data_IF_509738511253
#
_entry.id   IF_509738511253
#
_cell.length_a   1.000
_cell.length_b   1.000
_cell.length_c   1.000
_cell.angle_alpha   90.00
_cell.angle_beta   90.00
_cell.angle_gamma   90.00
#
_symmetry.space_group_name_H-M   'P 1'
#
loop_
_entity.id
_entity.type
_entity.pdbx_description
1 polymer ?
#
# COMPACT_ATOMS: atom_id res chain seq x y z
N UNK A 1 5.48 -10.47 -3.35
CA UNK A 1 5.52 -11.24 -4.56
C UNK A 1 6.86 -12.02 -4.89
N UNK A 2 7.01 -13.04 -4.22
CA UNK A 2 8.40 -14.25 -4.17
C UNK A 2 8.31 -13.95 -5.77
N UNK A 3 9.42 -13.69 -6.17
CA UNK A 3 10.02 -13.49 -7.95
C UNK A 3 9.62 -12.62 -8.71
N UNK A 4 9.22 -11.01 -8.47
CA UNK A 4 9.45 -10.40 -9.33
C UNK A 4 10.54 -9.45 -8.28
N UNK A 5 11.67 -10.15 -8.43
CA UNK A 5 13.00 -9.27 -8.86
C UNK A 5 12.37 -8.30 -10.14
N UNK A 6 11.74 -7.59 -10.18
CA UNK A 6 12.22 -6.03 -10.97
C UNK A 6 13.40 -5.51 -10.20
N UNK A 7 14.38 -5.15 -10.84
CA UNK A 7 15.23 -3.89 -10.92
C UNK A 7 14.13 -3.34 -10.49
N UNK A 8 13.52 -2.64 -9.28
CA UNK A 8 12.84 -1.38 -8.69
C UNK A 8 14.58 -0.84 -8.12
N UNK A 9 15.11 -0.73 -9.68
CA UNK A 9 16.06 0.11 -9.70
C UNK A 9 16.25 1.78 -9.21
N UNK A 10 14.79 2.33 -9.20
CA UNK A 10 14.34 3.75 -9.44
C UNK A 10 13.32 4.15 -8.52
N UNK A 11 13.11 3.95 -6.99
CA UNK A 11 12.18 4.75 -6.33
C UNK A 11 11.96 5.83 -6.76
N UNK A 12 10.95 5.89 -7.66
CA UNK A 12 10.45 7.49 -7.67
C UNK A 12 9.86 7.85 -6.77
N UNK A 13 10.28 9.11 -5.83
CA UNK A 13 9.47 9.82 -4.64
C UNK A 13 8.05 10.11 -4.90
N UNK A 14 7.18 9.77 -4.40
CA UNK A 14 6.04 10.00 -4.40
C UNK A 14 5.93 11.31 -4.44
N UNK A 15 6.10 12.27 -3.07
CA UNK A 15 5.81 13.65 -2.73
C UNK A 15 7.94 13.97 -2.25
N UNK A 16 7.65 15.22 -1.75
CA UNK A 16 8.54 15.91 -1.86
C UNK A 16 9.40 15.55 -0.50
N UNK A 17 10.44 15.18 -0.22
CA UNK A 17 11.31 14.97 0.96
C UNK A 17 11.78 15.75 1.88
N UNK A 18 11.70 17.03 1.54
CA UNK A 18 12.16 18.34 1.83
C UNK A 18 10.99 18.60 3.83
N UNK A 19 11.54 18.56 4.58
CA UNK A 19 11.04 19.26 5.84
C UNK A 19 11.58 20.66 6.44
N UNK A 20 10.39 20.99 7.09
CA UNK A 20 10.78 22.22 7.67
C UNK A 20 10.30 22.11 9.24
N UNK A 21 11.15 21.65 10.11
CA UNK A 21 11.34 21.43 11.48
C UNK A 21 11.10 23.07 12.18
N UNK A 22 10.48 23.09 13.25
CA UNK A 22 10.29 24.71 13.96
C UNK A 22 11.58 24.59 14.86
N UNK A 23 12.21 23.78 15.21
CA UNK A 23 13.68 24.02 16.00
C UNK A 23 14.32 22.73 15.59
N UNK A 24 15.78 23.05 15.95
CA UNK A 24 16.99 22.32 15.77
C UNK A 24 16.94 21.48 17.22
N UNK A 25 17.40 19.65 16.79
CA UNK A 25 16.83 18.91 17.89
C UNK A 25 18.64 18.23 18.27
N UNK A 26 18.97 17.78 19.35
CA UNK A 26 20.45 17.34 19.69
C UNK A 26 20.70 16.08 18.46
N UNK A 27 19.62 15.34 18.08
CA UNK A 27 20.13 14.88 17.18
C UNK A 27 20.17 14.89 15.44
N UNK A 28 19.48 16.20 15.50
CA UNK A 28 20.06 16.94 13.96
C UNK A 28 21.18 17.33 14.21
N UNK A 29 21.44 18.43 15.31
CA UNK A 29 22.78 18.85 15.72
C UNK A 29 24.12 17.48 15.68
N UNK A 30 23.84 16.45 15.53
CA UNK A 30 24.88 15.63 15.78
C UNK A 30 24.98 15.46 13.90
N UNK A 31 24.19 15.49 12.84
CA UNK A 31 24.23 15.02 11.87
C UNK A 31 25.52 16.70 11.13
N UNK A 32 24.88 17.80 12.16
CA UNK A 32 25.91 18.54 11.61
C UNK A 32 27.71 18.23 12.43
N UNK A 33 27.88 17.24 13.04
CA UNK A 33 29.06 17.26 13.50
C UNK A 33 30.03 15.80 13.18
N UNK A 34 29.15 15.38 12.36
CA UNK A 34 29.27 14.38 11.33
C UNK A 34 30.08 14.78 9.92
N UNK A 35 29.34 15.53 10.01
CA UNK A 35 29.88 16.39 8.45
C UNK A 35 31.11 16.80 8.23
N UNK A 36 31.81 17.12 9.75
CA UNK A 36 33.10 17.52 9.82
C UNK A 36 34.15 16.03 9.41
N UNK A 37 33.31 14.79 10.30
CA UNK A 37 34.40 13.76 10.03
C UNK A 37 33.59 12.86 8.82
N UNK A 38 33.40 13.34 7.59
CA UNK A 38 32.86 12.60 6.53
C UNK A 38 31.33 12.17 6.27
N UNK A 39 30.13 12.46 7.29
CA UNK A 39 28.77 11.53 6.93
C UNK A 39 28.30 12.80 6.04
N UNK A 40 26.98 12.68 5.22
CA UNK A 40 26.48 13.61 4.30
C UNK A 40 26.44 14.79 4.35
N UNK A 41 26.51 15.56 3.33
CA UNK A 41 26.85 16.91 4.11
C UNK A 41 25.41 17.61 3.43
N UNK A 42 24.00 17.06 3.17
CA UNK A 42 23.28 17.71 2.61
C UNK A 42 22.33 17.47 3.46
N UNK A 43 22.39 16.96 4.99
CA UNK A 43 21.47 16.67 5.48
C UNK A 43 20.79 17.73 6.37
N UNK A 44 21.82 18.84 6.33
CA UNK A 44 21.53 20.03 7.51
C UNK A 44 21.55 21.32 6.22
N UNK A 45 20.19 22.25 6.64
CA UNK A 45 20.29 23.26 6.15
C UNK A 45 21.50 23.92 6.83
N UNK A 46 22.92 24.65 6.50
CA UNK A 46 23.97 25.13 7.09
C UNK A 46 23.69 26.57 7.91
N UNK A 47 23.10 27.15 7.60
CA UNK A 47 22.14 28.73 7.84
C UNK A 47 21.58 28.33 9.41
N UNK A 48 20.65 27.21 9.16
CA UNK A 48 19.90 27.38 10.25
C UNK A 48 19.77 25.41 11.21
N UNK A 49 21.03 25.09 10.58
CA UNK A 49 21.20 23.88 11.41
C UNK A 49 19.77 22.85 11.40
N UNK A 50 18.73 23.00 10.97
CA UNK A 50 16.90 22.10 10.62
C UNK A 50 17.59 21.28 9.50
N UNK A 51 17.28 20.35 9.96
CA UNK A 51 16.72 18.83 8.98
C UNK A 51 16.46 19.55 7.90
N UNK A 52 16.86 19.07 6.41
CA UNK A 52 16.02 19.50 5.29
C UNK A 52 15.22 18.40 4.63
N UNK A 53 15.85 16.98 4.74
CA UNK A 53 15.13 16.06 4.34
C UNK A 53 14.16 15.05 5.32
N UNK A 54 13.17 14.05 5.31
CA UNK A 54 12.90 13.02 6.20
C UNK A 54 14.34 12.24 6.38
N UNK A 55 14.37 11.74 7.67
CA UNK A 55 15.54 11.08 8.04
C UNK A 55 15.01 9.45 8.72
N UNK A 56 14.20 9.85 9.93
CA UNK A 56 12.97 8.65 10.67
C UNK A 56 11.65 8.79 10.26
N UNK A 57 11.68 8.62 8.56
CA UNK A 57 9.76 8.70 8.27
C UNK A 57 9.45 7.11 9.11
N UNK A 58 8.25 7.20 9.85
CA UNK A 58 7.98 5.91 10.58
C UNK A 58 6.72 5.72 10.04
N UNK A 59 5.73 5.44 10.74
CA UNK A 59 4.23 4.51 9.97
C UNK A 59 3.85 5.92 9.40
N UNK A 60 3.04 5.78 8.98
CA UNK A 60 2.17 6.76 7.61
C UNK A 60 0.34 5.93 7.43
N UNK A 61 -0.44 7.10 7.42
CA UNK A 61 -1.84 6.76 6.78
C UNK A 61 -2.23 7.33 5.69
N UNK A 62 -3.39 7.28 5.32
CA UNK A 62 -4.02 7.95 4.12
C UNK A 62 -5.20 8.15 4.89
N UNK A 63 -5.51 10.09 5.11
CA UNK A 63 -6.64 10.54 5.72
C UNK A 63 -7.70 9.80 4.96
N UNK A 64 -8.38 9.07 5.09
CA UNK A 64 -9.90 8.45 4.61
C UNK A 64 -11.08 8.45 5.83
N UNK A 65 -10.96 9.65 6.50
CA UNK A 65 -11.91 10.18 7.59
C UNK A 65 -13.05 10.78 7.23
N UNK A 66 -13.91 11.76 8.06
CA UNK A 66 -15.26 12.34 8.20
C UNK A 66 -15.02 13.54 8.54
N UNK A 67 -13.92 14.35 9.05
CA UNK A 67 -13.69 15.08 10.29
C UNK A 67 -13.40 15.65 10.18
N UNK A 68 -12.66 16.01 8.68
CA UNK A 68 -11.58 16.75 8.10
C UNK A 68 -12.36 17.92 6.74
N UNK A 69 -12.20 18.61 5.91
CA UNK A 69 -12.85 19.36 5.12
C UNK A 69 -12.60 18.12 3.69
N UNK A 70 -13.47 18.06 2.27
CA UNK A 70 -13.25 17.22 1.85
C UNK A 70 -11.89 17.08 0.98
N UNK A 71 -11.28 18.47 1.02
CA UNK A 71 -9.46 18.37 0.27
C UNK A 71 -8.67 17.89 0.94
N UNK A 72 -9.29 17.07 2.25
CA UNK A 72 -8.19 16.51 2.78
C UNK A 72 -8.08 14.86 2.51
N UNK A 73 -9.20 14.68 1.70
CA UNK A 73 -9.34 12.88 1.37
C UNK A 73 -7.79 12.71 1.02
N UNK A 74 -7.90 11.45 0.51
CA UNK A 74 -6.38 10.85 -0.02
C UNK A 74 -5.17 11.51 0.57
N UNK A 75 -5.00 12.65 1.77
CA UNK A 75 -3.46 13.05 2.07
C UNK A 75 -2.97 12.08 2.97
N UNK A 76 -1.36 11.61 2.53
CA UNK A 76 -0.44 10.85 3.08
C UNK A 76 -0.38 12.01 4.22
N UNK A 77 -0.33 11.00 5.71
CA UNK A 77 0.27 11.71 6.91
C UNK A 77 1.37 10.66 6.68
N UNK A 78 3.04 11.45 7.19
CA UNK A 78 4.07 10.53 7.28
C UNK A 78 4.52 11.38 8.92
N UNK A 79 5.09 10.23 9.63
CA UNK A 79 5.42 10.52 10.96
C UNK A 79 6.99 10.63 10.75
N UNK A 80 7.21 11.95 11.30
CA UNK A 80 8.88 12.18 11.45
C UNK A 80 9.51 12.62 13.09
N UNK A 81 9.82 11.32 13.37
CA UNK A 81 10.20 11.53 14.96
C UNK A 81 11.72 12.02 15.36
N UNK A 82 12.55 11.71 14.29
CA UNK A 82 13.49 12.84 14.47
C UNK A 82 13.39 14.20 14.59
N UNK A 83 12.74 14.99 14.02
CA UNK A 83 12.52 16.57 14.08
C UNK A 83 10.92 16.98 13.98
N UNK A 84 10.33 15.87 15.32
CA UNK A 84 9.06 16.45 16.14
C UNK A 84 8.18 16.73 14.81
N UNK A 85 7.93 16.06 13.68
CA UNK A 85 6.76 16.51 12.77
C UNK A 85 6.34 15.62 11.78
N UNK A 86 4.68 16.25 11.92
CA UNK A 86 3.73 15.13 11.00
C UNK A 86 3.37 15.48 9.63
N UNK A 87 4.34 15.33 8.80
CA UNK A 87 3.90 16.14 7.03
C UNK A 87 3.31 15.27 6.55
N UNK A 88 2.06 16.49 5.71
CA UNK A 88 1.02 15.76 4.64
C UNK A 88 1.68 16.12 3.80
N UNK A 89 1.47 15.15 2.89
CA UNK A 89 1.28 14.88 1.33
C UNK A 89 -0.18 14.83 0.39
N UNK A 90 -0.47 15.44 -0.26
CA UNK A 90 -1.09 15.73 -1.14
C UNK A 90 -1.52 14.76 -2.27
N UNK A 91 -1.83 13.77 -2.10
CA UNK A 91 -1.79 12.19 -3.02
C UNK A 91 -2.38 12.79 -4.40
N UNK A 92 -1.65 12.64 -5.63
CA UNK A 92 -2.62 12.64 -6.95
C UNK A 92 -2.55 11.41 -7.73
N UNK A 93 -3.64 10.72 -8.41
CA UNK A 93 -3.91 9.68 -8.72
C UNK A 93 -3.67 9.80 -10.52
N UNK A 94 -2.77 9.96 -11.19
CA UNK A 94 -3.15 10.28 -12.77
C UNK A 94 -3.26 8.78 -13.99
N UNK A 95 -4.11 7.62 -12.80
CA UNK A 95 -4.32 6.58 -13.49
C UNK A 95 -3.66 5.97 -14.62
N UNK A 96 -1.96 6.32 -14.27
CA UNK A 96 -0.97 5.42 -15.02
C UNK A 96 -0.21 4.47 -14.38
N UNK A 97 -0.73 3.94 -12.85
CA UNK A 97 -0.51 3.50 -12.31
C UNK A 97 0.56 4.10 -11.20
N UNK A 98 0.89 5.29 -11.61
CA UNK A 98 1.74 6.05 -10.89
C UNK A 98 1.47 7.27 -9.85
N UNK A 99 1.68 7.22 -9.10
CA UNK A 99 1.72 8.11 -7.74
C UNK A 99 2.02 9.26 -7.77
N UNK A 100 1.79 10.72 -7.90
CA UNK A 100 2.75 11.38 -7.54
C UNK A 100 2.15 12.43 -5.95
N UNK A 101 2.84 13.39 -5.42
CA UNK A 101 2.44 14.36 -4.09
C UNK A 101 3.03 15.37 -4.11
N UNK A 102 1.91 16.46 -4.00
CA UNK A 102 2.90 17.97 -3.44
C UNK A 102 2.91 17.91 -1.89
N UNK A 103 3.64 18.87 -0.96
CA UNK A 103 3.45 19.40 0.13
C UNK A 103 2.93 20.96 0.07
N UNK A 104 1.21 20.54 0.62
CA UNK A 104 0.47 21.71 0.52
C UNK A 104 0.99 23.02 1.74
N UNK A 105 2.16 23.22 2.17
CA UNK A 105 1.90 24.03 3.29
C UNK A 105 3.43 24.90 2.63
N UNK A 106 4.01 24.72 2.14
CA UNK A 106 5.33 25.69 1.22
C UNK A 106 6.40 25.68 2.33
N UNK A 107 6.51 26.10 3.22
CA UNK A 107 7.66 26.05 4.43
C UNK A 107 7.36 25.45 5.66
N UNK A 108 5.85 25.06 5.54
CA UNK A 108 5.60 24.80 7.15
C UNK A 108 5.26 23.37 6.93
N UNK A 109 5.38 22.81 8.22
CA UNK A 109 4.67 21.24 8.12
C UNK A 109 3.50 21.16 8.66
N UNK A 110 2.09 20.07 8.16
CA UNK A 110 0.78 20.19 8.97
C UNK A 110 0.72 19.79 10.72
N UNK A 111 1.77 19.30 10.97
CA UNK A 111 1.78 19.45 11.99
C UNK A 111 3.71 19.32 12.82
N UNK A 112 3.43 20.28 13.72
CA UNK A 112 5.29 20.17 14.51
C UNK A 112 4.82 20.55 15.76
N UNK A 113 5.71 20.11 16.84
CA UNK A 113 6.34 20.55 17.94
C UNK A 113 7.60 20.89 18.48
N UNK A 114 7.26 21.50 19.26
CA UNK A 114 8.76 22.64 19.93
C UNK A 114 9.35 21.60 21.28
N UNK A 115 8.33 20.35 22.29
CA UNK A 115 8.77 19.57 22.81
C UNK A 115 9.66 18.59 21.81
N UNK A 116 10.63 18.43 22.78
CA UNK A 116 11.32 17.62 22.49
C UNK A 116 11.70 16.12 22.28
N UNK A 117 10.48 16.09 23.37
CA UNK A 117 10.29 14.20 23.77
C UNK A 117 8.94 14.09 22.53
N UNK A 118 8.03 15.02 22.07
CA UNK A 118 7.64 14.41 20.99
C UNK A 118 7.87 13.54 19.73
N UNK A 119 7.70 12.23 19.60
CA UNK A 119 8.06 11.36 18.58
C UNK A 119 6.89 10.91 17.99
N UNK A 120 6.40 11.66 17.04
CA UNK A 120 5.70 11.10 16.26
C UNK A 120 6.17 9.17 15.79
N UNK A 121 5.39 8.49 15.90
CA UNK A 121 6.17 6.86 15.00
C UNK A 121 4.62 6.71 14.33
N UNK A 122 3.57 7.08 14.25
CA UNK A 122 2.58 5.92 13.85
C UNK A 122 1.06 7.06 13.79
N UNK A 123 0.54 6.87 12.82
CA UNK A 123 -1.07 8.04 12.25
C UNK A 123 -2.21 6.82 12.09
N UNK A 124 -3.39 7.17 12.45
CA UNK A 124 -4.52 6.45 12.02
C UNK A 124 -5.61 7.13 11.53
N UNK A 125 -6.13 6.82 10.99
CA UNK A 125 -7.67 7.29 10.73
C UNK A 125 -8.81 6.67 12.44
N UNK A 126 -9.26 7.56 12.63
CA UNK A 126 -10.52 7.27 13.83
C UNK A 126 -11.87 6.63 13.46
N UNK A 127 -12.63 6.19 14.45
CA UNK A 127 -13.64 5.93 14.46
C UNK A 127 -14.58 6.69 14.22
N UNK A 128 -14.39 8.57 15.42
CA UNK A 128 -14.98 9.54 15.21
C UNK A 128 -14.80 10.24 13.54
N UNK A 129 -13.83 9.76 12.68
CA UNK A 129 -13.30 10.25 11.71
C UNK A 129 -12.09 11.52 11.57
N UNK A 130 -11.61 11.31 12.97
CA UNK A 130 -10.24 12.35 13.27
C UNK A 130 -9.11 11.70 12.96
N UNK A 131 -8.15 11.52 13.35
CA UNK A 131 -7.26 11.43 13.08
C UNK A 131 -6.25 10.96 14.78
N UNK A 132 -5.55 9.80 14.67
CA UNK A 132 -4.66 9.80 16.33
C UNK A 132 -3.37 9.51 15.66
N UNK A 133 -2.80 10.02 16.20
CA UNK A 133 -1.06 10.38 16.54
C UNK A 133 -0.55 9.74 17.53
N UNK A 134 -0.09 8.67 17.22
CA UNK A 134 1.07 7.75 18.26
C UNK A 134 2.40 8.65 18.25
N UNK A 135 2.38 8.60 19.75
CA UNK A 135 3.91 9.40 20.19
C UNK A 135 4.35 8.76 21.33
N UNK A 136 5.87 8.34 20.73
CA UNK A 136 6.23 7.63 21.38
C UNK A 136 6.83 8.24 22.83
N UNK A 137 6.80 9.79 22.34
CA UNK A 137 7.33 10.51 23.55
C UNK A 137 8.61 10.19 24.34
N UNK A 138 9.80 10.32 23.53
CA UNK A 138 10.89 9.64 24.71
C UNK A 138 11.98 10.57 23.59
N UNK A 139 12.88 11.10 24.75
CA UNK A 139 13.84 12.27 24.67
C UNK A 139 15.00 11.39 24.07
N UNK A 140 15.49 10.35 23.99
CA UNK A 140 16.36 9.74 23.05
C UNK A 140 15.85 8.38 22.50
N UNK A 141 16.04 8.54 21.44
CA UNK A 141 15.53 7.72 20.18
C UNK A 141 16.96 7.08 19.68
N UNK A 142 17.89 7.04 19.71
CA UNK A 142 19.16 6.54 19.37
C UNK A 142 20.00 5.40 19.97
N UNK A 143 20.20 4.61 19.36
CA UNK A 143 20.71 3.30 19.66
C UNK A 143 22.26 3.73 20.32
N UNK A 144 22.37 2.98 22.06
CA UNK A 144 23.43 3.75 22.39
C UNK A 144 25.08 4.26 21.91
N UNK A 145 25.01 2.78 20.71
CA UNK A 145 26.22 3.12 19.60
C UNK A 145 26.23 4.44 18.83
N UNK A 146 24.98 4.69 18.71
CA UNK A 146 25.78 6.02 18.15
C UNK A 146 25.33 7.73 18.97
N UNK A 147 24.97 7.53 20.42
CA UNK A 147 24.98 8.36 21.45
C UNK A 147 26.71 8.75 21.44
N UNK A 148 26.92 10.03 20.77
CA UNK A 148 28.73 10.09 20.91
C UNK A 148 28.38 10.97 22.37
N UNK A 149 29.43 11.35 22.88
CA UNK A 149 29.94 12.23 24.36
C UNK A 149 29.26 13.53 23.95
N UNK A 150 29.40 14.25 22.79
CA UNK A 150 28.65 15.51 22.67
C UNK A 150 26.95 15.58 22.51
N UNK A 151 26.35 14.05 21.82
CA UNK A 151 24.94 14.39 21.76
C UNK A 151 24.59 13.93 23.44
N UNK A 152 25.30 12.88 23.54
CA UNK A 152 24.59 12.49 25.44
C UNK A 152 24.68 13.93 26.29
N UNK A 153 25.91 14.80 26.35
CA UNK A 153 25.31 15.86 27.11
C UNK A 153 25.13 17.00 26.44
N UNK A 154 24.15 16.76 25.63
CA UNK A 154 22.90 18.04 24.69
C UNK A 154 21.77 16.50 25.54
N UNK A 155 21.79 15.66 25.47
CA UNK A 155 20.64 15.50 26.25
C UNK A 155 20.73 15.38 27.74
N UNK A 156 21.53 15.27 28.65
CA UNK A 156 21.62 15.31 29.91
C UNK A 156 21.52 16.98 30.13
N UNK A 157 21.46 17.71 29.37
CA UNK A 157 21.76 19.00 29.83
C UNK A 157 20.24 19.87 29.54
N UNK A 158 19.60 19.10 28.89
CA UNK A 158 18.30 19.29 28.49
C UNK A 158 17.19 18.53 29.47
N UNK A 159 17.54 17.25 30.18
CA UNK A 159 16.70 16.16 30.84
C UNK A 159 15.99 15.59 30.30
N UNK A 160 16.54 15.07 28.91
CA UNK A 160 15.89 14.39 28.04
C UNK A 160 16.20 12.72 28.02
N UNK A 161 16.97 12.48 28.81
CA UNK A 161 17.46 10.84 29.76
C UNK A 161 16.84 10.49 30.68
N UNK A 162 15.44 10.89 31.14
CA UNK A 162 14.43 11.09 31.97
C UNK A 162 13.38 9.67 31.25
N UNK A 163 12.32 9.23 32.26
CA UNK A 163 11.97 8.51 32.54
C UNK A 163 12.06 7.03 30.92
N UNK A 164 12.59 6.29 30.63
CA UNK A 164 12.54 5.53 29.56
C UNK A 164 11.00 4.79 29.16
N UNK A 165 10.38 4.68 30.28
CA UNK A 165 9.08 3.99 30.32
C UNK A 165 7.58 4.94 30.55
N UNK A 166 6.66 4.28 29.73
CA UNK A 166 5.36 4.88 30.76
C UNK A 166 4.66 6.33 30.22
N UNK A 167 5.73 6.87 29.24
CA UNK A 167 5.82 8.05 28.79
C UNK A 167 5.10 8.20 27.35
N UNK A 168 4.67 7.44 26.72
CA UNK A 168 4.14 7.35 25.28
C UNK A 168 2.51 8.02 25.22
N UNK A 169 2.07 8.60 24.33
CA UNK A 169 0.78 9.40 24.31
C UNK A 169 -0.20 9.24 23.11
N UNK A 170 -1.29 9.17 22.74
CA UNK A 170 -2.29 9.76 21.87
C UNK A 170 -2.79 10.73 21.98
N UNK A 171 -2.63 11.24 20.67
CA UNK A 171 -3.47 12.74 20.58
C UNK A 171 -4.22 12.32 19.45
N UNK A 172 -5.24 12.78 19.51
CA UNK A 172 -6.52 13.00 18.86
C UNK A 172 -6.56 14.54 17.92
N UNK A 173 -6.24 14.34 16.60
CA UNK A 173 -6.15 15.76 15.78
C UNK A 173 -7.59 16.05 15.32
N UNK A 174 -7.91 16.90 15.44
CA UNK A 174 -9.53 17.14 14.66
C UNK A 174 -9.53 18.57 13.95
N UNK A 175 -10.24 18.37 13.25
CA UNK A 175 -11.17 19.83 12.29
C UNK A 175 -12.08 20.49 13.21
N UNK A 176 -12.00 21.62 13.74
CA UNK A 176 -13.14 22.41 14.80
C UNK A 176 -14.21 22.51 13.59
N UNK A 177 -14.16 22.29 12.42
CA UNK A 177 -15.30 22.99 11.87
C UNK A 177 -16.15 21.61 11.47
N UNK A 178 -15.54 20.19 11.60
CA UNK A 178 -15.96 19.44 10.98
C UNK A 178 -16.52 18.55 12.77
N UNK A 179 -17.69 17.84 12.26
CA UNK A 179 -18.71 17.32 13.40
C UNK A 179 -17.32 15.54 13.73
N UNK A 180 -17.41 15.26 15.01
CA UNK A 180 -17.26 14.03 15.42
C UNK A 180 -18.16 12.91 15.22
N UNK A 181 -17.79 12.04 14.73
CA UNK A 181 -18.67 11.25 14.63
C UNK A 181 -18.88 9.91 16.18
N UNK A 182 -20.34 9.71 16.36
CA UNK A 182 -20.16 9.14 17.88
C UNK A 182 -19.43 7.61 17.18
N UNK A 183 -18.80 7.22 18.70
CA UNK A 183 -18.90 5.75 18.92
C UNK A 183 -19.36 4.68 18.28
N UNK A 184 -19.09 3.92 17.82
CA UNK A 184 -20.45 2.46 17.55
C UNK A 184 -19.52 1.20 18.14
N UNK A 185 -19.78 0.15 18.63
CA UNK A 185 -19.13 -1.11 18.90
C UNK A 185 -19.30 -1.84 17.79
N UNK A 186 -18.45 -1.97 16.63
CA UNK A 186 -18.67 -3.08 15.86
C UNK A 186 -18.70 -4.26 16.08
N UNK A 187 -18.29 -5.15 16.82
CA UNK A 187 -17.90 -6.26 18.04
C UNK A 187 -19.49 -6.69 18.42
N UNK A 188 -20.59 -5.89 18.49
CA UNK A 188 -21.82 -6.11 18.59
C UNK A 188 -22.56 -6.49 17.78
N UNK A 189 -22.22 -6.05 16.37
CA UNK A 189 -22.97 -5.55 15.44
C UNK A 189 -23.22 -6.93 14.59
N UNK A 190 -24.37 -7.12 14.23
CA UNK A 190 -25.06 -8.35 13.20
C UNK A 190 -24.04 -8.47 11.74
N UNK A 191 -24.15 -9.75 10.98
CA UNK A 191 -24.03 -9.48 9.70
C UNK A 191 -24.45 -8.35 8.33
N UNK A 192 -25.35 -8.45 8.50
CA UNK A 192 -25.89 -7.23 7.63
C UNK A 192 -25.81 -6.06 7.95
N UNK A 193 -25.98 -5.46 9.27
CA UNK A 193 -25.10 -3.95 9.87
C UNK A 193 -24.02 -4.00 9.54
N UNK A 194 -22.92 -5.12 9.36
CA UNK A 194 -21.43 -4.92 8.96
C UNK A 194 -21.61 -4.53 7.45
N UNK A 195 -21.91 -5.37 6.93
CA UNK A 195 -22.15 -5.44 5.30
C UNK A 195 -22.73 -3.99 5.42
N UNK A 196 -23.35 -3.28 6.09
CA UNK A 196 -24.37 -1.73 5.87
C UNK A 196 -23.06 -0.87 5.28
N UNK A 197 -22.13 -1.30 6.49
CA UNK A 197 -21.01 -0.31 6.72
C UNK A 197 -19.52 -0.77 6.18
N UNK A 198 -19.94 -1.58 4.73
CA UNK A 198 -18.54 -1.62 3.29
C UNK A 198 -18.87 -0.26 2.77
N UNK A 199 -20.04 0.61 2.63
CA UNK A 199 -20.52 1.80 2.57
C UNK A 199 -20.27 3.39 2.91
N UNK A 200 -19.73 2.92 4.19
CA UNK A 200 -19.38 4.05 5.02
C UNK A 200 -18.23 5.29 4.19
N UNK A 201 -19.01 6.26 4.72
CA UNK A 201 -18.09 7.47 4.46
C UNK A 201 -16.78 7.49 5.08
N UNK A 202 -16.57 7.27 6.44
CA UNK A 202 -15.41 7.32 7.33
C UNK A 202 -14.98 5.78 6.50
N UNK A 203 -13.71 5.86 5.86
CA UNK A 203 -12.53 4.30 5.97
C UNK A 203 -12.69 3.57 7.38
N UNK A 204 -12.13 4.03 8.11
CA UNK A 204 -12.20 3.14 8.88
C UNK A 204 -13.22 2.41 9.57
N UNK A 205 -14.77 2.74 9.23
CA UNK A 205 -15.77 1.92 9.51
C UNK A 205 -15.99 0.65 8.73
N UNK A 206 -15.23 1.37 7.00
CA UNK A 206 -15.45 0.28 6.52
C UNK A 206 -14.40 -1.10 6.06
N UNK A 207 -13.08 -0.52 6.35
CA UNK A 207 -12.20 -1.82 6.91
C UNK A 207 -12.26 -2.22 8.26
N UNK A 208 -12.93 -2.04 9.32
CA UNK A 208 -13.02 -2.81 10.43
C UNK A 208 -14.58 -3.79 9.87
N UNK A 209 -15.12 -3.00 9.30
CA UNK A 209 -16.76 -4.52 9.11
C UNK A 209 -16.26 -4.84 8.35
N UNK A 210 -15.01 -5.14 7.57
CA UNK A 210 -14.91 -6.12 6.20
C UNK A 210 -13.85 -7.01 7.30
N UNK A 211 -12.60 -6.36 7.96
CA UNK A 211 -11.86 -7.31 9.46
C UNK A 211 -12.89 -7.73 10.40
N UNK A 212 -14.13 -7.56 10.83
CA UNK A 212 -14.91 -7.98 11.82
C UNK A 212 -15.77 -8.98 11.23
N UNK A 213 -16.04 -9.08 9.70
CA UNK A 213 -17.01 -10.16 9.24
C UNK A 213 -15.91 -11.64 8.65
N UNK A 214 -14.40 -10.98 8.48
CA UNK A 214 -13.74 -11.97 7.86
C UNK A 214 -13.01 -12.72 9.36
N UNK A 215 -12.85 -12.10 10.39
CA UNK A 215 -12.37 -12.78 11.78
C UNK A 215 -13.36 -13.49 12.38
N UNK A 216 -14.66 -13.25 12.48
CA UNK A 216 -15.67 -13.99 12.90
C UNK A 216 -15.73 -15.11 12.14
N UNK A 217 -15.22 -15.61 11.08
CA UNK A 217 -15.70 -15.86 9.40
C UNK A 217 -17.21 -16.59 9.59
N UNK A 218 -17.66 -15.52 9.41
CA UNK A 218 -19.41 -15.06 9.57
C UNK A 218 -19.95 -15.36 7.93
N UNK A 219 -19.71 -16.68 7.07
CA UNK A 219 -20.08 -16.82 6.43
C UNK A 219 -21.80 -16.71 5.97
N UNK A 220 -22.37 -16.60 6.80
CA UNK A 220 -24.17 -15.98 6.40
C UNK A 220 -24.20 -14.59 6.12
N UNK A 221 -22.64 -13.78 5.99
CA UNK A 221 -23.09 -12.41 5.30
C UNK A 221 -22.50 -12.52 3.62
N UNK A 222 -22.69 -13.96 3.01
CA UNK A 222 -22.06 -14.62 2.00
C UNK A 222 -23.09 -13.54 1.15
N UNK A 223 -24.54 -14.03 0.85
CA UNK A 223 -25.54 -13.78 -0.13
C UNK A 223 -25.53 -12.27 -0.22
N UNK A 224 -25.77 -11.16 0.91
CA UNK A 224 -25.37 -9.76 0.84
C UNK A 224 -24.71 -9.30 0.70
N UNK A 225 -23.22 -10.12 0.45
CA UNK A 225 -21.59 -9.33 0.18
C UNK A 225 -21.97 -9.74 -1.66
N UNK A 226 -22.57 -10.89 -1.68
CA UNK A 226 -22.92 -11.04 -3.23
C UNK A 226 -23.17 -9.80 -3.95
N UNK A 227 -24.51 -9.50 -2.83
CA UNK A 227 -26.11 -8.79 -3.77
C UNK A 227 -25.00 -7.20 -3.71
N UNK A 228 -23.93 -6.88 -2.88
CA UNK A 228 -23.46 -5.63 -2.95
C UNK A 228 -22.47 -5.37 -4.24
N UNK A 229 -21.61 -6.74 -4.50
CA UNK A 229 -20.71 -6.91 -5.66
C UNK A 229 -21.19 -6.54 -6.70
N UNK A 230 -22.56 -7.32 -6.72
CA UNK A 230 -23.51 -6.82 -8.12
C UNK A 230 -23.91 -5.72 -8.28
N UNK A 231 -24.89 -5.18 -7.32
CA UNK A 231 -25.84 -3.85 -7.52
C UNK A 231 -25.53 -2.93 -7.06
N UNK A 232 -24.91 -2.90 -6.07
CA UNK A 232 -24.22 -1.39 -5.25
C UNK A 232 -23.55 -0.75 -6.69
N UNK A 233 -24.07 0.76 -6.40
CA UNK A 233 -23.40 1.77 -6.99
C UNK A 233 -22.14 2.72 -6.73
N UNK A 234 -21.98 2.23 -5.26
CA UNK A 234 -20.64 2.98 -4.50
C UNK A 234 -19.36 1.83 -5.07
N UNK A 235 -18.78 2.08 -5.79
CA UNK A 235 -17.08 1.53 -5.89
C UNK A 235 -16.64 0.85 -4.89
N UNK A 236 -16.45 1.72 -3.75
CA UNK A 236 -15.78 1.34 -2.10
C UNK A 236 -16.32 0.29 -1.84
N UNK A 237 -17.51 0.52 -1.38
CA UNK A 237 -18.71 -1.13 -1.05
C UNK A 237 -18.26 -1.75 -2.10
N UNK A 238 -18.44 -1.81 -3.58
CA UNK A 238 -18.22 -3.73 -4.04
C UNK A 238 -16.83 -3.50 -3.92
N UNK A 239 -15.79 -2.88 -3.56
CA UNK A 239 -14.31 -3.24 -3.95
C UNK A 239 -14.18 -3.83 -1.93
N UNK A 240 -15.13 -3.36 -0.87
CA UNK A 240 -14.73 -4.32 0.05
C UNK A 240 -15.37 -5.30 0.49
N UNK A 241 -16.77 -5.39 0.13
CA UNK A 241 -17.49 -6.58 0.07
C UNK A 241 -16.30 -8.30 -0.80
N UNK A 242 -16.46 -7.79 -2.53
CA UNK A 242 -14.98 -8.69 -2.78
C UNK A 242 -14.21 -9.18 -2.18
N UNK A 243 -13.21 -8.03 -1.62
CA UNK A 243 -12.42 -8.52 -0.69
C UNK A 243 -13.02 -9.42 0.79
N UNK A 244 -13.82 -8.95 1.32
CA UNK A 244 -14.19 -9.78 2.51
C UNK A 244 -14.83 -11.23 1.55
N UNK A 245 -15.67 -11.44 0.74
CA UNK A 245 -16.09 -12.58 0.02
C UNK A 245 -14.65 -13.48 0.34
N UNK A 246 -13.22 -12.85 -0.48
CA UNK A 246 -12.04 -13.63 -0.56
C UNK A 246 -11.36 -13.99 1.06
N UNK A 247 -11.62 -13.18 1.83
CA UNK A 247 -11.11 -13.25 3.01
C UNK A 247 -12.16 -14.26 3.95
N UNK A 248 -13.29 -14.64 3.55
CA UNK A 248 -14.42 -15.50 3.81
C UNK A 248 -13.53 -16.94 3.19
N UNK A 249 -13.24 -17.01 2.00
CA UNK A 249 -12.75 -18.32 0.96
C UNK A 249 -14.11 -18.42 0.41
N UNK A 250 -14.88 -17.35 -0.28
CA UNK A 250 -15.86 -17.39 -0.70
C UNK A 250 -15.98 -16.71 -2.31
N UNK A 251 -14.95 -16.44 -2.53
CA UNK A 251 -13.94 -15.80 -3.87
C UNK A 251 -14.90 -17.05 -4.88
N UNK A 252 -15.65 -16.20 -6.16
CA UNK A 252 -15.77 -17.27 -7.43
C UNK A 252 -16.29 -16.44 -8.69
N UNK A 253 -16.08 -17.22 -9.42
CA UNK A 253 -16.14 -16.41 -10.85
C UNK A 253 -17.07 -15.71 -11.23
N UNK A 254 -18.89 -15.88 -10.39
CA UNK A 254 -19.99 -15.07 -10.33
C UNK A 254 -19.80 -13.95 -9.86
N UNK A 255 -19.02 -14.07 -8.03
CA UNK A 255 -18.75 -12.64 -7.68
C UNK A 255 -17.86 -11.78 -8.63
N UNK A 256 -17.01 -12.37 -9.30
CA UNK A 256 -16.00 -11.15 -10.13
C UNK A 256 -16.55 -11.10 -11.10
N UNK A 257 -17.17 -11.35 -12.17
CA UNK A 257 -17.72 -11.37 -13.18
C UNK A 257 -18.71 -10.12 -13.45
N UNK A 258 -19.77 -9.54 -12.00
CA UNK A 258 -20.01 -7.90 -11.63
C UNK A 258 -18.86 -6.88 -11.80
N UNK A 259 -17.74 -7.55 -11.26
CA UNK A 259 -16.33 -6.46 -11.12
C UNK A 259 -16.01 -5.99 -12.37
N UNK A 260 -15.80 -7.33 -13.72
CA UNK A 260 -15.13 -7.31 -14.50
C UNK A 260 -16.29 -6.26 -15.76
N UNK A 261 -17.45 -6.42 -15.32
CA UNK A 261 -18.50 -5.47 -16.04
C UNK A 261 -18.39 -4.34 -15.62
N UNK A 262 -18.22 -3.64 -15.00
CA UNK A 262 -18.03 -2.13 -14.24
C UNK A 262 -17.35 -1.22 -14.90
N UNK A 263 -18.39 -0.07 -14.89
CA UNK A 263 -17.83 1.15 -15.71
C UNK A 263 -16.74 1.52 -14.99
N UNK A 264 -16.28 1.64 -13.55
CA UNK A 264 -15.31 2.36 -13.49
C UNK A 264 -13.96 1.01 -13.32
N UNK A 265 -13.11 1.91 -13.58
CA UNK A 265 -11.81 1.13 -13.87
C UNK A 265 -11.38 0.20 -12.58
N UNK A 266 -11.14 0.81 -11.41
CA UNK A 266 -10.73 0.64 -9.80
C UNK A 266 -11.52 -0.72 -9.27
N UNK A 267 -12.75 -0.72 -9.96
CA UNK A 267 -13.51 -1.94 -9.83
C UNK A 267 -13.22 -2.99 -10.64
N UNK A 268 -12.95 -2.59 -11.94
CA UNK A 268 -12.60 -3.78 -12.59
C UNK A 268 -10.92 -4.09 -12.66
N UNK A 269 -10.09 -3.30 -11.60
CA UNK A 269 -8.96 -3.51 -11.46
C UNK A 269 -8.92 -4.86 -10.19
N UNK A 270 -9.55 -3.79 -9.39
CA UNK A 270 -9.93 -5.56 -8.10
C UNK A 270 -10.61 -6.66 -8.43
N UNK A 271 -11.40 -6.57 -9.36
CA UNK A 271 -12.00 -7.80 -10.28
C UNK A 271 -11.09 -8.63 -10.61
N UNK A 272 -10.08 -7.83 -11.80
CA UNK A 272 -8.57 -9.00 -12.06
C UNK A 272 -8.25 -9.45 -11.02
N UNK A 273 -7.72 -8.46 -10.38
CA UNK A 273 -6.80 -8.74 -9.17
C UNK A 273 -7.43 -9.73 -8.56
N UNK A 274 -8.63 -9.58 -7.84
CA UNK A 274 -9.30 -11.09 -7.66
C UNK A 274 -9.24 -12.83 -8.44
N UNK A 275 -9.36 -12.27 -9.62
CA UNK A 275 -10.06 -13.19 -10.63
C UNK A 275 -7.84 -14.17 -10.12
N UNK A 276 -7.20 -13.30 -10.25
CA UNK A 276 -6.20 -13.78 -10.11
C UNK A 276 -5.50 -14.80 -9.26
N UNK A 277 -6.55 -14.88 -8.08
CA UNK A 277 -6.68 -15.90 -7.31
C UNK A 277 -7.35 -16.89 -6.91
N UNK A 278 -8.22 -17.22 -8.10
CA UNK A 278 -9.41 -18.22 -8.04
C UNK A 278 -7.87 -19.40 -8.10
N UNK A 279 -9.03 -20.71 -8.42
CA UNK A 279 -8.92 -21.65 -8.76
C UNK A 279 -8.65 -21.88 -10.12
N UNK A 280 -7.84 -22.75 -11.03
CA UNK A 280 -7.91 -22.35 -12.72
C UNK A 280 -9.11 -23.03 -12.87
N UNK A 281 -9.88 -23.93 -12.51
CA UNK A 281 -11.39 -23.72 -12.92
C UNK A 281 -12.39 -23.12 -12.95
N UNK A 282 -12.42 -22.00 -12.11
CA UNK A 282 -12.71 -20.96 -11.74
C UNK A 282 -12.80 -19.99 -12.49
N UNK A 283 -11.17 -19.33 -12.94
CA UNK A 283 -10.80 -18.25 -13.75
C UNK A 283 -10.97 -18.82 -15.34
N UNK A 284 -11.10 -20.17 -15.69
CA UNK A 284 -11.86 -20.62 -17.00
C UNK A 284 -12.63 -19.72 -17.55
N UNK A 285 -13.89 -20.17 -16.30
CA UNK A 285 -15.03 -19.54 -16.06
C UNK A 285 -15.90 -18.15 -16.87
N UNK A 286 -14.48 -17.16 -16.31
CA UNK A 286 -14.10 -15.91 -16.72
C UNK A 286 -13.44 -15.58 -18.12
N UNK A 287 -12.91 -16.58 -18.59
CA UNK A 287 -12.54 -16.20 -19.91
C UNK A 287 -12.98 -16.01 -21.14
N UNK A 288 -14.20 -16.06 -21.20
CA UNK A 288 -15.09 -14.81 -22.07
C UNK A 288 -15.09 -13.35 -21.70
N UNK A 289 -15.55 -12.95 -20.95
CA UNK A 289 -14.95 -11.35 -20.53
C UNK A 289 -13.79 -10.91 -20.30
N UNK A 290 -12.81 -11.75 -19.44
CA UNK A 290 -11.05 -11.44 -19.78
C UNK A 290 -11.01 -10.96 -21.36
N UNK A 291 -11.08 -12.00 -22.20
CA UNK A 291 -11.20 -12.19 -23.43
C UNK A 291 -11.17 -10.73 -24.33
N UNK A 292 -12.89 -10.44 -23.41
CA UNK A 292 -13.34 -8.88 -24.42
C UNK A 292 -12.97 -7.35 -23.87
N UNK A 293 -11.62 -7.67 -22.51
CA UNK A 293 -11.39 -6.44 -21.37
C UNK A 293 -10.54 -5.52 -22.86
N UNK A 294 -11.06 -4.68 -22.73
CA UNK A 294 -9.53 -3.75 -23.15
C UNK A 294 -9.39 -2.68 -22.12
N UNK A 295 -8.08 -2.00 -22.03
CA UNK A 295 -7.69 -1.43 -20.68
C UNK A 295 -7.73 -0.23 -20.96
N UNK A 296 -8.95 0.73 -19.90
CA UNK A 296 -9.86 1.87 -19.81
C UNK A 296 -8.34 2.70 -19.35
N UNK A 297 -7.80 2.10 -18.62
CA UNK A 297 -6.59 2.88 -17.87
C UNK A 297 -4.94 2.50 -18.12
N UNK A 298 -3.90 2.81 -18.17
CA UNK A 298 -2.46 2.22 -18.05
C UNK A 298 -2.31 1.90 -16.86
N UNK A 299 -3.17 1.81 -15.99
CA UNK A 299 -3.13 1.57 -14.51
C UNK A 299 -3.62 -0.31 -14.92
N UNK A 300 -4.87 -0.48 -15.34
CA UNK A 300 -5.65 -1.57 -15.60
C UNK A 300 -4.65 -3.15 -16.53
N UNK A 301 -3.72 -2.33 -17.13
CA UNK A 301 -2.90 -3.18 -17.98
C UNK A 301 -2.03 -4.26 -17.90
N UNK A 302 -1.23 -4.05 -16.20
CA UNK A 302 -0.71 -5.29 -15.69
C UNK A 302 -1.78 -6.34 -15.15
N UNK A 303 -2.68 -5.77 -14.87
CA UNK A 303 -3.65 -6.59 -14.28
C UNK A 303 -4.57 -7.51 -15.26
N UNK A 304 -5.11 -7.10 -16.23
CA UNK A 304 -5.77 -7.79 -17.07
C UNK A 304 -4.35 -8.75 -17.67
N UNK A 305 -2.96 -8.16 -18.08
CA UNK A 305 -1.93 -9.12 -18.68
C UNK A 305 -1.48 -10.52 -17.32
N UNK A 306 -1.65 -9.84 -16.09
CA UNK A 306 -1.60 -11.28 -15.18
C UNK A 306 -2.49 -12.03 -15.17
N UNK A 307 -3.98 -11.88 -15.40
CA UNK A 307 -4.96 -12.52 -15.57
C UNK A 307 -4.82 -13.75 -17.10
N UNK A 308 -4.60 -13.23 -17.65
CA UNK A 308 -3.98 -13.38 -19.43
C UNK A 308 -3.04 -15.23 -19.86
N UNK A 309 -2.41 -14.84 -18.77
CA UNK A 309 -1.33 -15.75 -18.54
C UNK A 309 -1.68 -17.33 -18.35
N UNK A 310 -2.87 -17.27 -16.96
CA UNK A 310 -3.01 -18.49 -16.60
C UNK A 310 -4.16 -19.26 -17.35
N UNK A 311 -4.51 -19.02 -18.22
CA UNK A 311 -5.84 -19.08 -19.19
C UNK A 311 -5.30 -20.08 -19.64
N UNK A 312 -3.78 -19.75 -20.64
CA UNK A 312 -2.93 -20.57 -21.43
C UNK A 312 -3.86 -21.29 -22.55
N UNK A 313 -4.84 -20.07 -23.05
CA UNK A 313 -5.48 -20.61 -24.66
C UNK A 313 -4.80 -19.53 -25.51
N UNK A 314 -4.82 -20.12 -26.54
CA UNK A 314 -4.36 -19.27 -28.00
C UNK A 314 -4.56 -17.83 -27.71
N UNK A 315 -5.76 -17.97 -27.74
CA UNK A 315 -6.53 -16.18 -27.63
C UNK A 315 -6.07 -15.51 -26.34
N UNK A 316 -5.83 -16.19 -26.00
CA UNK A 316 -5.68 -15.48 -23.92
C UNK A 316 -3.97 -14.95 -24.53
N UNK A 317 -3.36 -15.74 -24.77
CA UNK A 317 -2.13 -15.61 -24.79
C UNK A 317 -1.93 -14.45 -26.36
N UNK A 318 -2.33 -14.94 -27.04
CA UNK A 318 -2.30 -13.99 -28.67
C UNK A 318 -2.80 -12.07 -27.92
N UNK A 319 -3.86 -12.45 -26.75
CA UNK A 319 -3.68 -10.91 -26.23
C UNK A 319 -3.23 -10.32 -25.41
N UNK A 320 -2.08 -11.61 -24.54
CA UNK A 320 -0.95 -11.24 -23.67
C UNK A 320 -0.12 -10.44 -24.25
N UNK A 321 0.49 -11.49 -25.94
CA UNK A 321 1.72 -10.71 -26.69
C UNK A 321 1.46 -9.25 -27.13
N UNK A 322 0.34 -9.04 -27.14
CA UNK A 322 -0.08 -7.63 -27.22
C UNK A 322 0.03 -6.99 -26.77
N UNK A 323 -0.20 -7.09 -25.80
CA UNK A 323 -0.09 -6.01 -24.23
C UNK A 323 0.69 -5.92 -23.88
N UNK A 324 1.97 -6.98 -23.58
CA UNK A 324 3.49 -6.71 -24.11
C UNK A 324 4.28 -6.07 -25.08
N UNK A 325 3.69 -6.51 -26.34
CA UNK A 325 4.44 -5.55 -27.15
C UNK A 325 3.88 -4.30 -27.14
N UNK A 326 2.80 -3.84 -26.95
CA UNK A 326 2.40 -2.53 -26.83
C UNK A 326 3.35 -1.77 -25.33
N UNK A 327 3.42 -2.72 -24.42
CA UNK A 327 3.98 -2.19 -23.51
C UNK A 327 5.41 -2.71 -22.69
N UNK A 328 6.21 -2.41 -24.25
CA UNK A 328 7.64 -3.04 -24.02
C UNK A 328 8.55 -2.10 -22.96
N UNK A 329 8.41 -1.27 -22.79
CA UNK A 329 9.11 -0.05 -21.65
C UNK A 329 8.36 -0.23 -20.51
N UNK A 330 7.47 -0.94 -20.10
CA UNK A 330 6.57 -0.48 -18.98
C UNK A 330 7.00 -1.85 -17.95
N UNK A 331 7.71 -1.66 -16.57
CA UNK A 331 8.16 -2.93 -16.42
C UNK A 331 7.24 -3.78 -15.52
N UNK A 332 5.95 -2.61 -14.98
CA UNK A 332 5.08 -3.40 -14.24
C UNK A 332 4.08 -4.45 -15.54
N UNK A 333 3.88 -4.04 -16.68
CA UNK A 333 3.14 -4.89 -17.40
C UNK A 333 3.98 -6.26 -17.54
N UNK A 334 5.35 -6.17 -18.33
CA UNK A 334 6.33 -6.77 -18.08
C UNK A 334 6.29 -8.35 -17.07
N UNK A 335 6.32 -7.79 -15.65
CA UNK A 335 6.62 -8.12 -14.82
C UNK A 335 5.00 -8.88 -14.28
N UNK A 336 4.01 -8.57 -14.33
CA UNK A 336 2.60 -8.77 -14.64
C UNK A 336 2.56 -9.93 -15.45
N UNK A 337 2.82 -9.76 -16.55
CA UNK A 337 2.82 -10.79 -17.62
C UNK A 337 3.64 -12.65 -17.22
N UNK A 338 5.42 -12.00 -17.00
CA UNK A 338 6.00 -13.06 -16.30
C UNK A 338 4.92 -13.73 -14.66
N UNK A 339 4.73 -12.53 -14.13
CA UNK A 339 4.22 -13.59 -12.76
C UNK A 339 2.86 -14.26 -13.01
N UNK A 340 1.99 -14.05 -14.24
CA UNK A 340 0.98 -14.83 -14.43
C UNK A 340 1.20 -15.88 -15.20
N UNK A 341 1.77 -16.09 -15.96
CA UNK A 341 2.54 -17.12 -16.38
C UNK A 341 2.99 -18.83 -15.63
N UNK A 342 3.87 -18.70 -14.86
CA UNK A 342 3.74 -19.68 -13.66
C UNK A 342 3.87 -21.21 -14.13
N UNK A 343 4.88 -21.41 -14.78
CA UNK A 343 5.57 -22.52 -15.50
C UNK A 343 5.27 -22.87 -16.71
N UNK A 344 4.62 -21.71 -16.90
CA UNK A 344 4.13 -21.92 -18.56
C UNK A 344 4.92 -20.79 -19.71
N UNK A 345 5.84 -20.23 -19.01
CA UNK A 345 6.83 -19.34 -19.20
C UNK A 345 7.96 -19.74 -21.14
N UNK A 346 8.21 -21.03 -21.02
CA UNK A 346 8.54 -21.36 -21.97
C UNK A 346 7.23 -21.81 -23.47
N UNK A 347 6.31 -22.20 -23.25
CA UNK A 347 5.37 -22.08 -23.93
C UNK A 347 4.62 -21.13 -24.41
N UNK A 348 4.56 -20.21 -23.26
CA UNK A 348 3.96 -18.86 -24.42
C UNK A 348 4.85 -17.73 -24.99
N UNK A 349 6.88 -18.30 -24.65
CA UNK A 349 7.43 -17.81 -25.56
C UNK A 349 7.53 -18.28 -27.10
N UNK A 350 7.40 -19.71 -26.57
CA UNK A 350 7.06 -20.52 -28.23
C UNK A 350 6.04 -19.67 -29.12
N UNK A 351 4.76 -19.96 -28.33
CA UNK A 351 3.31 -19.10 -28.85
C UNK A 351 3.89 -17.76 -29.24
N UNK A 352 4.35 -16.87 -29.12
CA UNK A 352 4.51 -15.61 -29.24
C UNK A 352 6.20 -15.32 -30.04
N UNK A 353 6.48 -16.59 -30.43
CA UNK A 353 7.89 -16.50 -31.41
C UNK A 353 7.95 -15.44 -31.63
N UNK A 354 9.56 -14.49 -32.11
CA UNK A 354 9.79 -13.65 -32.81
C UNK A 354 8.99 -11.98 -32.92
N UNK A 355 7.83 -12.02 -31.49
CA UNK A 355 7.28 -10.99 -31.82
C UNK A 355 7.57 -9.96 -30.32
N UNK A 356 8.62 -10.35 -29.91
CA UNK A 356 8.74 -9.94 -28.52
C UNK A 356 10.36 -8.90 -28.71
N UNK A 357 11.15 -7.95 -28.77
CA UNK A 357 12.23 -7.19 -28.96
C UNK A 357 12.73 -7.12 -27.37
N UNK A 358 11.96 -6.96 -26.46
CA UNK A 358 12.53 -6.79 -24.62
C UNK A 358 13.32 -8.01 -24.62
N UNK A 359 15.15 -7.83 -24.32
CA UNK A 359 15.70 -8.83 -24.74
C UNK A 359 15.63 -9.16 -23.03
N UNK A 360 15.63 -8.44 -22.31
CA UNK A 360 15.32 -8.67 -20.87
C UNK A 360 13.96 -9.49 -20.16
N UNK A 361 13.26 -9.26 -20.77
CA UNK A 361 11.83 -9.95 -21.03
C UNK A 361 11.64 -11.39 -21.59
N UNK A 362 12.58 -11.82 -22.65
CA UNK A 362 12.93 -12.85 -22.91
C UNK A 362 13.84 -13.96 -21.84
N UNK A 363 14.76 -12.86 -21.61
CA UNK A 363 15.83 -13.86 -20.48
C UNK A 363 15.05 -14.20 -19.23
N UNK A 364 14.14 -13.01 -18.62
CA UNK A 364 13.19 -13.36 -17.68
C UNK A 364 12.62 -14.75 -18.46
N UNK A 365 11.82 -14.49 -18.71
CA UNK A 365 10.76 -16.01 -19.56
C UNK A 365 12.33 -17.27 -19.58
N UNK A 366 13.23 -17.57 -20.27
CA UNK A 366 14.31 -18.20 -19.92
C UNK A 366 14.36 -19.10 -18.66
N UNK A 367 14.85 -18.03 -18.08
CA UNK A 367 15.24 -18.09 -16.16
C UNK A 367 13.52 -18.41 -15.32
N UNK A 368 12.74 -17.83 -15.72
CA UNK A 368 11.64 -18.72 -14.95
C UNK A 368 11.33 -20.21 -15.24
N UNK A 369 11.88 -20.67 -16.16
CA UNK A 369 11.99 -22.28 -17.23
C UNK A 369 12.97 -23.29 -16.67
N UNK A 370 13.93 -22.27 -16.59
CA UNK A 370 14.79 -23.19 -16.05
C UNK A 370 14.81 -23.27 -13.95
N UNK A 371 14.23 -22.70 -13.15
CA UNK A 371 14.07 -22.72 -12.17
C UNK A 371 12.62 -23.24 -11.63
N UNK A 372 12.22 -23.42 -12.68
CA UNK A 372 10.69 -24.68 -12.48
C UNK A 372 10.77 -26.15 -11.42
N UNK A 373 11.81 -26.66 -12.07
CA UNK A 373 12.51 -28.17 -11.48
C UNK A 373 12.88 -27.70 -9.42
N UNK A 374 13.21 -26.65 -9.62
CA UNK A 374 13.49 -26.28 -7.79
C UNK A 374 12.95 -25.91 -7.23
N UNK A 375 11.32 -25.20 -7.87
CA UNK A 375 10.21 -24.90 -7.38
C UNK A 375 9.37 -25.63 -7.11
N UNK A 376 8.91 -26.88 -8.12
CA UNK A 376 8.50 -28.23 -7.89
C UNK A 376 9.20 -29.06 -6.85
N UNK A 377 10.15 -29.23 -6.55
CA UNK A 377 10.87 -29.92 -5.55
C UNK A 377 10.71 -29.50 -4.00
N UNK A 378 10.87 -27.80 -4.15
CA UNK A 378 10.31 -27.34 -2.56
C UNK A 378 8.68 -27.34 -2.55
N UNK A 379 7.93 -27.13 -3.51
CA UNK A 379 6.32 -27.54 -3.19
C UNK A 379 5.98 -28.69 -3.25
N UNK A 380 7.28 -30.12 -3.44
CA UNK A 380 7.05 -31.16 -2.97
C UNK A 380 7.16 -31.09 -1.33
N UNK A 381 8.62 -30.41 -0.85
CA UNK A 381 8.96 -30.59 0.37
C UNK A 381 7.76 -30.00 1.45
N UNK A 382 7.33 -28.89 0.94
CA UNK A 382 6.24 -28.00 1.66
C UNK A 382 4.99 -28.87 1.63
N UNK A 383 4.62 -29.95 0.75
CA UNK A 383 3.27 -30.82 0.61
C UNK A 383 3.58 -31.78 1.80
N UNK A 384 4.27 -31.70 2.96
CA UNK A 384 4.34 -32.87 3.86
C UNK A 384 4.32 -34.14 3.96
N UNK A 385 4.62 -34.83 2.78
CA UNK A 385 5.02 -36.14 2.36
C UNK A 385 6.34 -36.86 3.11
N UNK A 386 7.08 -36.24 3.77
CA UNK A 386 8.37 -36.34 4.92
C UNK A 386 8.20 -35.87 6.11
N UNK A 387 6.65 -35.73 6.56
CA UNK A 387 6.39 -35.55 8.15
C UNK A 387 5.73 -36.46 8.72
N UNK A 388 6.66 -37.88 8.82
CA UNK A 388 6.94 -39.23 9.85
C UNK A 388 7.62 -39.23 10.76
#
# INVERSE_FOLDING_TARGET
NPGVTTKVGEFSPVGPNATWPIRVTPGVNRAYIAKKNGYATDTLNPETNKLINCTAAAGMTVYRGTNFPKEWANRALVTESCVQLVKAVEIKDSGNGKLSGTHPYGKDEWLASTDERFRPVNAYNAPDGSVIIVDMYHGIIQHKTFVTSYLREQYLSRGLDGPAHGQGRLYRVRSTAGKLEAYQDLDKLTAPELVKLLSHANGWHRDTAQRVLVDRADVSATPLLEEVVAKSENPLARIHALWTLEGLGKLSASSIQPMLAAKNPKVVISGLWAASKLPQAELEKLSAIILKLEPATEEMTPYLARVLGPLATPAAWEKLTNLVVKSDKNPLVLGAAYSGLDHQELKFKEAAAGKFKNKDFLSQLDKGASDAPAKKTAGELLSGENAA
#
